data_IF_746170117072
#
_entry.id   IF_746170117072
#
_cell.length_a   1.000
_cell.length_b   1.000
_cell.length_c   1.000
_cell.angle_alpha   90.00
_cell.angle_beta   90.00
_cell.angle_gamma   90.00
#
_symmetry.space_group_name_H-M   'P 1'
#
loop_
_entity.id
_entity.type
_entity.pdbx_description
1 polymer ?
#
# COMPACT_ATOMS: atom_id res chain seq x y z
N UNK A 1 12.30 -12.98 2.62
CA UNK A 1 11.22 -13.21 3.76
C UNK A 1 11.10 -14.55 3.49
N UNK A 2 11.00 -15.02 2.21
CA UNK A 2 11.08 -16.62 2.06
C UNK A 2 12.17 -17.19 2.92
N UNK A 3 13.52 -17.05 2.86
CA UNK A 3 14.92 -17.23 3.55
C UNK A 3 14.62 -17.39 4.89
N UNK A 4 14.07 -16.99 5.43
CA UNK A 4 13.27 -16.74 7.17
C UNK A 4 12.66 -17.96 7.40
N UNK A 5 11.82 -18.25 6.39
CA UNK A 5 10.89 -19.11 6.40
C UNK A 5 11.18 -20.67 5.93
N UNK A 6 12.18 -20.67 4.84
CA UNK A 6 13.20 -21.70 5.00
C UNK A 6 14.49 -22.24 5.98
N UNK A 7 14.90 -21.20 6.56
CA UNK A 7 16.21 -21.66 7.75
C UNK A 7 15.74 -22.79 8.97
N UNK A 8 16.13 -23.12 9.46
CA UNK A 8 16.40 -24.04 10.33
C UNK A 8 16.35 -23.48 12.11
N UNK A 9 15.09 -23.62 12.41
CA UNK A 9 15.55 -22.61 14.16
C UNK A 9 16.84 -23.43 14.73
N UNK A 10 17.47 -22.15 14.95
CA UNK A 10 18.86 -22.28 16.04
C UNK A 10 20.02 -22.35 14.91
N UNK A 11 20.36 -22.21 13.65
CA UNK A 11 21.14 -22.33 13.12
C UNK A 11 21.47 -20.39 12.36
N UNK A 12 22.09 -20.59 12.66
CA UNK A 12 22.81 -18.93 12.08
C UNK A 12 22.60 -19.01 9.85
N UNK A 13 21.78 -18.54 9.40
CA UNK A 13 21.60 -18.35 8.45
C UNK A 13 22.04 -17.03 7.66
N UNK A 14 22.85 -17.62 6.55
CA UNK A 14 23.19 -15.82 5.86
C UNK A 14 24.43 -16.17 4.96
N UNK A 15 24.76 -14.68 4.47
CA UNK A 15 24.03 -13.85 4.31
C UNK A 15 23.26 -13.55 3.38
N UNK A 16 21.93 -13.16 3.45
CA UNK A 16 21.34 -12.70 2.68
C UNK A 16 21.10 -11.57 2.14
N UNK A 17 21.19 -11.12 0.71
CA UNK A 17 20.90 -10.03 0.52
C UNK A 17 19.56 -9.38 0.71
N UNK A 18 19.59 -8.05 1.21
CA UNK A 18 18.67 -6.76 1.40
C UNK A 18 18.37 -5.82 0.07
N UNK A 19 17.05 -5.80 -0.85
CA UNK A 19 17.34 -4.58 -1.15
C UNK A 19 16.97 -3.99 -0.97
N UNK A 20 17.56 -2.98 -1.71
CA UNK A 20 17.18 -1.23 -1.47
C UNK A 20 15.98 -0.77 -1.75
N UNK A 21 15.25 0.29 -0.93
CA UNK A 21 13.75 0.40 -1.51
C UNK A 21 14.14 2.28 -1.16
N UNK A 22 13.33 3.24 -1.32
CA UNK A 22 13.33 4.46 -1.07
C UNK A 22 13.18 5.02 -0.06
N UNK A 23 12.80 4.22 0.81
CA UNK A 23 12.86 4.54 2.71
C UNK A 23 13.69 3.15 3.15
N UNK A 24 14.22 2.22 2.76
CA UNK A 24 15.67 1.60 3.33
C UNK A 24 16.90 1.33 2.54
N UNK A 25 17.63 1.57 3.18
CA UNK A 25 18.87 1.19 2.66
C UNK A 25 19.12 -1.00 2.52
N UNK A 26 20.21 -0.92 1.54
CA UNK A 26 20.17 -2.47 0.88
C UNK A 26 21.23 -2.43 1.57
N UNK A 27 21.88 -4.10 2.01
CA UNK A 27 22.91 -4.62 2.33
C UNK A 27 22.86 -6.36 2.77
N UNK A 28 23.21 -6.60 3.37
CA UNK A 28 23.22 -8.06 3.86
C UNK A 28 22.99 -8.43 5.25
N UNK A 29 21.74 -9.57 5.59
CA UNK A 29 21.33 -9.82 6.69
C UNK A 29 22.36 -11.21 7.25
N UNK A 30 22.33 -11.15 8.47
CA UNK A 30 22.50 -12.89 9.23
C UNK A 30 21.91 -12.66 10.23
N UNK A 31 20.70 -13.74 10.80
CA UNK A 31 20.22 -13.96 11.23
C UNK A 31 19.99 -15.50 11.83
N UNK A 32 19.09 -15.82 12.96
CA UNK A 32 19.09 -17.24 13.11
C UNK A 32 17.57 -16.99 13.51
N UNK A 33 16.71 -17.96 13.52
CA UNK A 33 15.36 -18.58 13.81
C UNK A 33 15.43 -19.19 15.18
N UNK A 34 14.41 -18.05 16.18
CA UNK A 34 14.79 -18.90 17.65
C UNK A 34 13.50 -19.78 17.58
N UNK A 35 12.27 -18.94 16.81
CA UNK A 35 11.06 -20.21 16.58
C UNK A 35 10.35 -19.94 15.29
N UNK A 36 9.44 -21.05 15.14
CA UNK A 36 8.52 -21.14 13.44
C UNK A 36 6.96 -21.36 14.16
N UNK A 37 6.38 -20.66 14.29
CA UNK A 37 4.87 -20.99 14.73
C UNK A 37 4.59 -22.49 13.48
N UNK A 38 3.72 -23.39 14.04
CA UNK A 38 3.69 -23.93 13.49
C UNK A 38 2.70 -23.90 12.13
N UNK A 39 3.23 -24.85 11.00
CA UNK A 39 1.74 -24.59 9.70
C UNK A 39 0.68 -25.25 10.29
N UNK A 40 0.25 -25.62 11.02
CA UNK A 40 -0.63 -25.98 10.92
C UNK A 40 -2.25 -24.90 11.55
N UNK A 41 -3.50 -24.74 10.84
CA UNK A 41 -3.64 -23.55 10.90
C UNK A 41 -4.72 -23.68 12.08
N UNK A 42 -4.43 -22.42 12.90
CA UNK A 42 -4.90 -22.76 14.49
C UNK A 42 -6.28 -22.92 14.27
N UNK A 43 -6.69 -23.26 15.22
CA UNK A 43 -7.79 -23.69 15.86
C UNK A 43 -8.93 -22.20 15.29
N UNK A 44 -10.13 -22.09 14.20
CA UNK A 44 -10.87 -20.52 14.60
C UNK A 44 -10.69 -20.15 15.79
N UNK A 45 -11.42 -20.22 16.97
CA UNK A 45 -11.68 -20.24 17.87
C UNK A 45 -10.22 -18.94 18.70
N UNK A 46 -9.26 -19.68 17.98
CA UNK A 46 -7.93 -18.81 18.60
C UNK A 46 -7.34 -17.64 17.76
N UNK A 47 -8.12 -17.46 16.44
CA UNK A 47 -7.47 -16.92 15.22
C UNK A 47 -8.86 -15.69 14.93
N UNK A 48 -10.34 -15.86 15.23
CA UNK A 48 -11.32 -15.56 14.81
C UNK A 48 -10.51 -13.90 15.38
N UNK A 49 -10.38 -13.53 16.32
CA UNK A 49 -10.08 -11.79 16.86
C UNK A 49 -9.66 -11.52 15.76
N UNK A 50 -8.29 -12.27 15.14
CA UNK A 50 -7.36 -11.62 14.35
C UNK A 50 -7.74 -11.79 12.87
N UNK A 51 -8.34 -12.28 12.90
CA UNK A 51 -9.02 -12.49 11.25
C UNK A 51 -10.53 -11.36 11.36
N UNK A 52 -11.06 -11.02 11.92
CA UNK A 52 -12.37 -10.08 12.29
C UNK A 52 -11.40 -8.53 12.26
N UNK A 53 -10.52 -8.73 12.87
CA UNK A 53 -9.27 -7.45 12.79
C UNK A 53 -8.91 -6.70 11.63
N UNK A 54 -8.38 -7.85 10.98
CA UNK A 54 -8.14 -7.78 9.36
C UNK A 54 -9.10 -7.64 8.35
N UNK A 55 -9.95 -8.06 8.56
CA UNK A 55 -11.40 -8.08 7.86
C UNK A 55 -11.81 -6.40 7.99
N UNK A 56 -12.22 -6.15 9.06
CA UNK A 56 -12.73 -4.89 9.48
C UNK A 56 -12.19 -3.78 8.88
N UNK A 57 -10.23 -3.75 9.12
CA UNK A 57 -9.16 -3.10 8.24
C UNK A 57 -9.53 -3.18 6.69
N UNK A 58 -9.66 -4.09 6.20
CA UNK A 58 -10.15 -4.42 4.90
C UNK A 58 -11.06 -3.48 4.27
N UNK A 59 -12.14 -3.86 5.20
CA UNK A 59 -13.20 -2.92 4.48
C UNK A 59 -13.21 -1.31 5.00
N UNK A 60 -12.40 -1.13 5.83
CA UNK A 60 -12.44 0.25 6.53
C UNK A 60 -11.50 1.22 5.38
N UNK A 61 -10.14 0.46 4.69
CA UNK A 61 -9.49 1.21 3.82
C UNK A 61 -10.23 0.98 2.46
N UNK A 62 -11.13 -0.12 2.22
CA UNK A 62 -11.83 0.09 0.62
C UNK A 62 -12.91 1.30 0.80
N UNK A 63 -13.67 1.58 1.91
CA UNK A 63 -15.22 2.91 2.33
C UNK A 63 -14.40 4.16 2.09
N UNK A 64 -13.30 4.14 2.71
CA UNK A 64 -11.88 5.16 2.65
C UNK A 64 -11.72 5.80 0.91
N UNK A 65 -10.91 4.40 0.51
CA UNK A 65 -10.93 4.88 -0.57
C UNK A 65 -12.13 5.61 -1.30
N UNK A 66 -12.85 4.78 -1.64
CA UNK A 66 -14.32 5.29 -2.33
C UNK A 66 -15.18 6.11 -1.57
N UNK A 67 -15.00 7.16 -0.27
CA UNK A 67 -15.43 8.52 0.06
C UNK A 67 -14.11 9.05 -0.19
N UNK A 68 -12.75 9.78 -0.53
CA UNK A 68 -11.99 10.42 -1.15
C UNK A 68 -12.06 10.26 -3.05
N UNK A 69 -12.10 9.02 -3.05
CA UNK A 69 -12.81 9.35 -4.97
C UNK A 69 -13.80 9.91 -5.35
N UNK A 70 -15.13 9.64 -4.56
CA UNK A 70 -16.38 10.20 -4.78
C UNK A 70 -16.18 12.37 -4.20
N UNK A 71 -15.14 12.15 -3.16
CA UNK A 71 -15.09 13.71 -3.20
C UNK A 71 -14.05 14.51 -4.04
N UNK A 72 -13.25 13.83 -4.51
CA UNK A 72 -11.90 14.22 -5.68
C UNK A 72 -13.04 14.42 -7.00
N UNK A 73 -13.88 13.51 -7.53
CA UNK A 73 -14.71 13.65 -8.24
C UNK A 73 -16.29 14.45 -8.27
N UNK A 74 -16.41 15.40 -6.61
CA UNK A 74 -17.51 16.37 -6.67
C UNK A 74 -16.84 16.98 -6.29
N UNK A 75 -15.60 17.64 -6.14
CA UNK A 75 -14.55 18.57 -5.91
C UNK A 75 -14.03 18.61 -7.21
N UNK A 76 -13.77 18.09 -8.28
CA UNK A 76 -12.87 18.47 -9.70
C UNK A 76 -13.44 19.45 -10.06
N UNK A 77 -12.67 20.27 -10.45
CA UNK A 77 -12.58 21.70 -10.63
C UNK A 77 -13.77 21.95 -12.03
N UNK A 78 -15.25 22.05 -12.12
CA UNK A 78 -15.76 22.02 -13.31
C UNK A 78 -15.07 23.43 -14.08
N UNK A 79 -14.06 22.84 -15.23
CA UNK A 79 -12.95 23.71 -16.39
C UNK A 79 -14.24 24.23 -17.56
N UNK A 80 -14.96 25.15 -17.28
CA UNK A 80 -15.83 25.88 -18.49
C UNK A 80 -14.93 26.50 -18.93
N UNK A 81 -14.65 26.32 -20.55
CA UNK A 81 -13.86 27.25 -21.11
C UNK A 81 -15.08 27.91 -21.90
N UNK A 82 -15.35 29.21 -22.27
CA UNK A 82 -16.30 29.74 -22.63
C UNK A 82 -15.26 30.19 -23.99
N UNK A 83 -15.51 29.41 -25.21
CA UNK A 83 -14.82 30.12 -26.24
C UNK A 83 -15.61 31.52 -27.03
N UNK A 84 -16.59 31.49 -26.50
CA UNK A 84 -17.08 32.88 -26.95
C UNK A 84 -16.01 34.19 -26.41
N UNK A 85 -15.92 33.93 -25.41
CA UNK A 85 -14.74 35.19 -25.03
C UNK A 85 -13.42 35.34 -25.59
N UNK A 86 -12.99 33.85 -25.65
CA UNK A 86 -11.44 33.58 -26.49
C UNK A 86 -11.59 34.50 -27.58
N UNK A 87 -12.72 34.16 -28.77
CA UNK A 87 -12.23 34.59 -29.96
C UNK A 87 -12.58 36.32 -30.00
N UNK A 88 -13.09 37.33 -28.90
CA UNK A 88 -13.24 38.34 -28.78
C UNK A 88 -11.84 38.92 -28.31
N UNK A 89 -11.25 38.43 -27.44
CA UNK A 89 -9.75 38.61 -26.97
C UNK A 89 -8.70 38.16 -28.36
N UNK A 90 -8.98 37.53 -28.58
CA UNK A 90 -7.82 37.68 -29.79
C UNK A 90 -8.24 38.47 -31.23
N UNK A 91 -9.30 38.83 -31.89
CA UNK A 91 -9.74 40.00 -32.32
C UNK A 91 -9.15 41.38 -31.34
N UNK A 92 -9.37 41.44 -30.33
CA UNK A 92 -9.27 42.60 -29.84
C UNK A 92 -7.37 43.03 -29.91
N UNK A 93 -6.43 41.90 -29.88
CA UNK A 93 -5.45 41.65 -29.66
C UNK A 93 -4.92 42.14 -31.04
N UNK A 94 -5.22 41.97 -32.35
CA UNK A 94 -4.97 42.19 -33.79
C UNK A 94 -4.39 43.53 -33.69
N UNK A 95 -5.84 44.50 -33.33
CA UNK A 95 -5.84 45.76 -33.60
C UNK A 95 -4.99 47.21 -33.00
#
# INVERSE_FOLDING_TARGET
MTEALAAEVGVLTGPVPITATPHRQGGFSLFEVLEKTPEKPKPYDAVVKQVRYWWTKGEENRLYNELIDRLREKHAAQISIHEDHLAAMYDAAQL
#
